data_IF_957428306963
#
_entry.id   IF_957428306963
#
_cell.length_a   1.000
_cell.length_b   1.000
_cell.length_c   1.000
_cell.angle_alpha   90.00
_cell.angle_beta   90.00
_cell.angle_gamma   90.00
#
_symmetry.space_group_name_H-M   'P 1'
#
loop_
_entity.id
_entity.type
_entity.pdbx_description
1 polymer ?
#
# COMPACT_ATOMS: atom_id res chain seq x y z
N UNK A 1 23.70 24.12 -17.93
CA UNK A 1 22.63 23.80 -16.98
C UNK A 1 21.62 23.24 -17.61
N UNK A 2 22.21 21.70 -17.34
CA UNK A 2 21.05 20.60 -17.78
C UNK A 2 20.39 20.45 -17.13
N UNK A 3 18.77 20.82 -17.45
CA UNK A 3 17.23 20.28 -16.55
C UNK A 3 17.45 19.55 -16.01
N UNK A 4 17.77 19.00 -15.02
CA UNK A 4 17.07 18.08 -13.91
C UNK A 4 15.93 18.96 -13.10
N UNK A 5 15.07 18.80 -14.24
CA UNK A 5 14.03 19.10 -13.62
C UNK A 5 13.19 18.11 -13.18
N UNK A 6 12.61 17.66 -11.59
CA UNK A 6 12.16 16.73 -11.02
C UNK A 6 10.68 16.24 -12.08
N UNK A 7 10.97 15.28 -12.44
CA UNK A 7 9.58 14.74 -13.26
C UNK A 7 8.49 14.52 -12.43
N UNK A 8 7.49 14.83 -12.44
CA UNK A 8 6.48 14.77 -11.34
C UNK A 8 6.35 13.40 -11.24
N UNK A 9 6.47 12.85 -10.25
CA UNK A 9 6.06 11.40 -9.65
C UNK A 9 4.71 10.82 -10.28
N UNK A 10 4.88 9.93 -11.41
CA UNK A 10 3.63 9.60 -11.64
C UNK A 10 2.77 9.53 -10.96
N UNK A 11 1.59 9.58 -10.54
CA UNK A 11 0.33 9.11 -9.95
C UNK A 11 0.24 7.45 -10.22
N UNK A 12 0.86 6.93 -9.19
CA UNK A 12 1.00 5.31 -9.09
C UNK A 12 -0.71 5.01 -8.85
N UNK A 13 -1.01 4.45 -9.86
CA UNK A 13 -2.55 4.21 -10.12
C UNK A 13 -2.42 2.60 -10.16
N UNK A 14 -3.81 1.73 -9.79
CA UNK A 14 -3.53 0.57 -10.40
C UNK A 14 -4.30 0.73 -11.82
N UNK A 15 -4.24 -0.45 -12.45
CA UNK A 15 -4.49 -0.95 -13.78
C UNK A 15 -3.94 0.27 -14.79
N UNK A 16 -3.15 1.53 -14.46
CA UNK A 16 -2.36 2.11 -15.98
C UNK A 16 -2.08 1.57 -16.64
N UNK A 17 -1.91 2.04 -17.98
CA UNK A 17 -0.52 1.41 -18.88
C UNK A 17 0.57 1.96 -18.21
N UNK A 18 1.43 0.39 -18.72
CA UNK A 18 2.51 0.77 -18.40
C UNK A 18 3.35 0.32 -19.71
N UNK A 19 3.20 0.97 -21.00
CA UNK A 19 4.17 1.06 -22.30
C UNK A 19 5.08 1.74 -22.46
N UNK A 20 4.82 2.80 -21.14
CA UNK A 20 6.15 3.86 -21.15
C UNK A 20 6.67 4.30 -20.08
N UNK A 21 6.62 2.96 -19.24
CA UNK A 21 6.97 3.14 -17.42
C UNK A 21 8.34 1.83 -17.66
N UNK A 22 9.59 2.45 -17.35
CA UNK A 22 10.60 1.95 -17.52
C UNK A 22 10.77 0.82 -16.38
N UNK A 23 11.80 -0.52 -16.34
CA UNK A 23 11.34 -1.27 -15.61
C UNK A 23 11.96 -1.12 -14.34
N UNK A 24 12.92 -0.37 -14.01
CA UNK A 24 13.31 0.65 -12.53
C UNK A 24 11.99 1.30 -11.96
N UNK A 25 10.98 2.02 -12.81
CA UNK A 25 10.17 3.11 -12.22
C UNK A 25 9.15 1.43 -11.96
N UNK A 26 8.75 0.38 -12.56
CA UNK A 26 8.08 -0.90 -12.21
C UNK A 26 8.29 -1.20 -11.06
N UNK A 27 9.54 -1.46 -10.61
CA UNK A 27 10.09 -2.24 -9.11
C UNK A 27 9.91 -1.06 -7.99
N UNK A 28 10.24 0.00 -8.17
CA UNK A 28 9.86 1.06 -7.18
C UNK A 28 8.08 1.11 -7.03
N UNK A 29 7.56 0.97 -7.90
CA UNK A 29 6.09 0.88 -8.17
C UNK A 29 5.75 -0.34 -6.94
N UNK A 30 6.38 -1.69 -7.52
CA UNK A 30 6.23 -2.69 -6.70
C UNK A 30 6.34 -2.47 -4.95
N UNK A 31 7.66 -1.90 -4.64
CA UNK A 31 7.99 -1.73 -3.58
C UNK A 31 6.60 -1.11 -2.69
N UNK A 32 6.14 -0.01 -3.49
CA UNK A 32 5.27 1.19 -2.94
C UNK A 32 4.07 0.47 -2.25
N UNK A 33 3.43 -0.43 -3.57
CA UNK A 33 2.38 -1.45 -3.19
C UNK A 33 2.53 -2.86 -2.06
N UNK A 34 3.95 -3.03 -2.23
CA UNK A 34 3.81 -3.90 -1.09
C UNK A 34 3.91 -3.54 0.05
N UNK A 35 4.75 -2.36 0.46
CA UNK A 35 4.80 -1.57 1.50
C UNK A 35 3.24 -1.25 2.17
N UNK A 36 2.17 -0.79 1.25
CA UNK A 36 0.76 -0.14 1.15
C UNK A 36 -0.09 -2.09 1.83
N UNK A 37 -0.09 -2.59 0.86
CA UNK A 37 -0.07 -4.29 1.36
C UNK A 37 -0.18 -4.51 3.03
N UNK A 38 1.12 -4.47 3.32
CA UNK A 38 1.59 -4.61 4.50
C UNK A 38 0.53 -3.79 5.84
N UNK A 39 0.64 -2.71 5.22
CA UNK A 39 0.16 -1.54 6.30
C UNK A 39 -1.67 -2.32 6.43
N UNK A 40 -1.83 -2.31 5.18
CA UNK A 40 -3.40 -2.93 5.28
C UNK A 40 -3.58 -3.94 6.06
N UNK A 41 -3.05 -4.84 5.73
CA UNK A 41 -2.65 -6.31 6.55
C UNK A 41 -2.84 -6.12 7.84
N UNK A 42 -1.80 -5.31 8.22
CA UNK A 42 -1.60 -5.23 10.02
C UNK A 42 -2.99 -4.43 10.81
N UNK A 43 -3.66 -3.32 9.86
CA UNK A 43 -4.79 -2.81 10.05
C UNK A 43 -6.14 -3.67 10.29
N UNK A 44 -6.02 -4.61 9.19
CA UNK A 44 -7.12 -5.73 9.47
C UNK A 44 -6.80 -6.33 10.31
N UNK A 45 -5.47 -7.02 10.57
CA UNK A 45 -5.31 -7.91 11.87
C UNK A 45 -5.89 -7.18 12.99
N UNK A 46 -5.16 -5.76 13.26
CA UNK A 46 -5.55 -4.65 14.38
C UNK A 46 -6.80 -4.52 14.98
N UNK A 47 -7.83 -4.71 13.66
CA UNK A 47 -9.80 -4.51 13.64
C UNK A 47 -10.18 -5.84 13.87
N UNK A 48 -9.73 -7.38 13.74
CA UNK A 48 -10.39 -8.50 14.28
C UNK A 48 -9.93 -8.55 15.48
N UNK A 49 -8.92 -8.80 15.69
CA UNK A 49 -7.73 -8.64 17.33
C UNK A 49 -9.28 -7.92 18.25
N UNK A 50 -9.42 -7.00 17.75
CA UNK A 50 -10.50 -5.35 18.92
C UNK A 50 -11.38 -6.67 18.94
N UNK A 51 -12.11 -6.72 17.80
CA UNK A 51 -13.71 -7.58 17.68
C UNK A 51 -13.68 -8.88 18.21
N UNK A 52 -12.19 -9.41 18.07
CA UNK A 52 -12.29 -10.56 18.83
C UNK A 52 -12.73 -10.91 20.45
N UNK A 53 -11.22 -9.17 20.99
CA UNK A 53 -11.67 -8.89 22.55
C UNK A 53 -12.91 -8.54 22.66
N UNK A 54 -13.61 -8.02 21.89
CA UNK A 54 -14.93 -7.90 22.35
C UNK A 54 -16.25 -8.89 22.53
N UNK A 55 -16.10 -9.80 21.56
CA UNK A 55 -17.00 -10.71 21.61
C UNK A 55 -16.49 -11.92 22.62
N UNK A 56 -15.51 -11.85 23.57
CA UNK A 56 -14.84 -12.72 24.80
C UNK A 56 -15.34 -12.14 26.06
N UNK A 57 -15.12 -10.16 26.06
CA UNK A 57 -16.13 -9.73 26.82
C UNK A 57 -17.49 -10.15 27.09
N UNK A 58 -18.37 -10.27 25.94
CA UNK A 58 -19.61 -10.62 26.09
C UNK A 58 -20.24 -12.05 26.62
N UNK A 59 -19.01 -12.74 26.31
CA UNK A 59 -19.46 -14.12 26.58
C UNK A 59 -19.54 -14.48 28.30
N UNK A 60 -18.85 -13.78 28.96
CA UNK A 60 -18.15 -13.73 30.02
C UNK A 60 -19.74 -12.99 31.34
N UNK A 61 -20.30 -12.55 31.15
CA UNK A 61 -21.54 -12.14 31.11
C UNK A 61 -22.57 -13.09 31.41
#
# INVERSE_FOLDING_TARGET
MWDDEPRPKATLSIGMPLDTISAGELREMIETYQAEIARLEAEIAKKEQQKAAAANFFKTD
#
